data_IF_595105578778
#
_entry.id   IF_595105578778
#
_cell.length_a   1.000
_cell.length_b   1.000
_cell.length_c   1.000
_cell.angle_alpha   90.00
_cell.angle_beta   90.00
_cell.angle_gamma   90.00
#
_symmetry.space_group_name_H-M   'P 1'
#
loop_
_entity.id
_entity.type
_entity.pdbx_description
1 polymer ?
#
# COMPACT_ATOMS: atom_id res chain seq x y z
N UNK A 1 -8.39 12.34 26.52
CA UNK A 1 -7.04 13.44 26.12
C UNK A 1 -6.69 12.98 24.95
N UNK A 2 -6.93 14.05 24.05
CA UNK A 2 -7.05 13.74 22.48
C UNK A 2 -5.57 13.81 21.88
N UNK A 3 -5.44 13.62 20.84
CA UNK A 3 -3.72 14.02 20.21
C UNK A 3 -4.41 13.68 18.93
N UNK A 4 -4.20 14.97 18.26
CA UNK A 4 -4.61 15.08 16.57
C UNK A 4 -2.65 14.76 15.84
N UNK A 5 -2.79 14.07 14.99
CA UNK A 5 -2.01 13.90 14.38
C UNK A 5 -2.40 14.42 12.53
N UNK A 6 -1.25 14.55 11.91
CA UNK A 6 -1.43 14.91 10.35
C UNK A 6 -1.97 13.93 9.75
N UNK A 7 -1.45 12.95 10.28
CA UNK A 7 -1.57 11.34 9.38
C UNK A 7 -1.66 11.21 7.55
N UNK A 8 -0.75 11.84 7.41
CA UNK A 8 -0.75 11.77 5.69
C UNK A 8 0.78 11.02 5.45
N UNK A 9 0.90 10.50 4.48
CA UNK A 9 1.95 10.15 3.79
C UNK A 9 1.98 11.42 2.41
N UNK A 10 3.43 10.97 2.24
CA UNK A 10 3.75 12.32 1.01
C UNK A 10 5.29 11.24 0.43
N UNK A 11 5.10 11.78 -0.62
CA UNK A 11 6.66 11.25 -1.67
C UNK A 11 7.22 11.99 -0.82
N UNK A 12 8.78 11.20 -1.30
CA UNK A 12 9.62 11.28 -0.21
C UNK A 12 10.62 12.22 -1.60
N UNK A 13 10.29 12.45 -3.32
CA UNK A 13 11.19 12.92 -3.91
C UNK A 13 10.02 14.35 -4.69
N UNK A 14 9.32 14.68 -3.64
CA UNK A 14 8.25 15.74 -4.04
C UNK A 14 7.88 16.28 -2.50
N UNK A 15 8.60 16.68 -1.90
CA UNK A 15 8.72 17.55 -0.47
C UNK A 15 7.65 18.20 -0.44
N UNK A 16 7.23 18.90 -1.38
CA UNK A 16 6.10 19.72 -0.69
C UNK A 16 4.65 19.43 -1.66
N UNK A 17 4.48 18.42 -1.91
CA UNK A 17 3.24 17.95 -2.14
C UNK A 17 2.39 17.61 -1.17
N UNK A 18 0.80 17.67 -1.04
CA UNK A 18 0.07 17.16 0.22
C UNK A 18 -1.22 16.90 -0.67
N UNK A 19 -1.72 15.94 -0.41
CA UNK A 19 -3.25 15.75 -1.03
C UNK A 19 -4.28 16.41 0.04
N UNK A 20 -5.14 17.07 0.08
CA UNK A 20 -6.10 17.57 0.39
C UNK A 20 -6.82 16.94 1.34
N UNK A 21 -7.44 17.27 2.95
CA UNK A 21 -7.67 16.31 3.53
C UNK A 21 -8.99 16.72 3.76
N UNK A 22 -10.11 15.73 3.15
CA UNK A 22 -11.58 16.00 3.30
C UNK A 22 -12.24 14.54 3.57
N UNK A 23 -11.56 13.83 4.69
CA UNK A 23 -11.91 13.09 5.32
C UNK A 23 -13.28 13.34 6.46
N UNK A 24 -14.20 12.30 6.69
CA UNK A 24 -14.69 12.92 8.25
C UNK A 24 -14.37 13.01 9.53
N UNK A 25 -13.92 14.26 10.22
CA UNK A 25 -13.56 14.10 11.59
C UNK A 25 -13.91 13.05 12.25
N UNK A 26 -12.83 12.34 13.30
CA UNK A 26 -13.43 10.94 14.10
C UNK A 26 -13.94 11.53 14.87
N UNK A 27 -15.02 11.16 15.30
CA UNK A 27 -15.72 11.40 16.59
C UNK A 27 -15.99 9.86 17.26
N UNK A 28 -15.50 9.91 18.27
CA UNK A 28 -15.45 9.01 19.48
C UNK A 28 -16.30 9.17 20.64
N UNK A 29 -16.98 8.01 20.79
CA UNK A 29 -18.55 8.45 22.30
C UNK A 29 -18.17 7.12 23.09
N UNK A 30 -16.74 6.26 22.85
CA UNK A 30 -16.56 4.69 23.12
C UNK A 30 -15.16 5.14 24.04
N UNK A 31 -15.37 4.83 25.75
CA UNK A 31 -14.24 4.77 26.71
C UNK A 31 -14.39 3.51 27.28
N UNK A 32 -14.22 2.45 26.63
CA UNK A 32 -14.13 0.76 27.04
C UNK A 32 -13.21 0.45 27.30
N UNK A 33 -12.13 1.32 26.58
CA UNK A 33 -10.67 0.53 26.33
C UNK A 33 -9.61 1.76 26.51
N UNK A 34 -8.51 1.76 27.20
CA UNK A 34 -7.25 2.86 27.51
C UNK A 34 -6.80 3.81 26.24
N UNK A 35 -6.85 3.29 25.16
CA UNK A 35 -6.48 4.21 23.70
C UNK A 35 -7.58 4.00 22.68
N UNK A 36 -7.86 4.94 21.85
CA UNK A 36 -8.29 4.64 20.84
C UNK A 36 -7.89 5.49 19.60
N UNK A 37 -7.28 5.03 18.45
CA UNK A 37 -6.94 5.29 17.30
C UNK A 37 -7.61 5.39 16.01
N UNK A 38 -7.82 6.73 16.03
CA UNK A 38 -8.77 6.53 14.61
C UNK A 38 -8.22 6.90 13.52
N UNK A 39 -8.48 6.06 11.83
CA UNK A 39 -7.93 6.27 10.93
C UNK A 39 -8.61 6.75 10.14
N UNK A 40 -8.74 7.87 9.54
CA UNK A 40 -9.48 8.39 8.36
C UNK A 40 -9.44 7.72 7.05
N UNK A 41 -10.07 7.89 6.21
CA UNK A 41 -10.34 7.61 4.61
C UNK A 41 -8.79 8.21 3.99
N UNK A 42 -8.30 9.62 4.24
CA UNK A 42 -7.14 11.03 3.96
C UNK A 42 -6.26 10.14 4.59
N UNK A 43 -5.76 9.09 5.55
CA UNK A 43 -4.54 8.37 5.85
C UNK A 43 -4.50 7.40 4.62
N UNK A 44 -5.17 6.75 4.36
CA UNK A 44 -4.87 5.61 3.43
C UNK A 44 -4.87 6.02 2.26
N UNK A 45 -5.84 7.52 1.50
CA UNK A 45 -5.66 7.97 0.69
C UNK A 45 -4.43 8.72 -0.09
N UNK A 46 -4.27 9.15 0.84
CA UNK A 46 -3.05 9.74 1.17
C UNK A 46 -1.22 8.71 0.67
N UNK A 47 -1.72 8.00 1.02
CA UNK A 47 -0.51 6.40 1.35
C UNK A 47 -0.81 6.19 -0.54
N UNK A 48 -2.27 5.73 -0.70
CA UNK A 48 -2.55 5.15 -2.40
C UNK A 48 -1.82 6.40 -3.28
N UNK A 49 -1.82 7.67 -3.18
CA UNK A 49 -1.67 8.45 -4.04
C UNK A 49 0.10 9.07 -3.97
N UNK A 50 0.77 8.70 -2.65
CA UNK A 50 2.04 8.95 -2.60
C UNK A 50 2.87 7.22 -3.33
N UNK A 51 2.72 6.08 -3.45
CA UNK A 51 2.61 5.08 -4.14
C UNK A 51 2.43 5.49 -5.38
N UNK A 52 1.20 5.64 -6.04
CA UNK A 52 1.18 5.99 -7.22
C UNK A 52 1.91 7.17 -8.05
N UNK A 53 2.30 8.26 -7.13
CA UNK A 53 2.88 9.24 -7.68
C UNK A 53 4.59 8.46 -8.08
N UNK A 54 5.00 8.01 -7.30
CA UNK A 54 6.45 7.16 -7.13
C UNK A 54 6.56 5.86 -8.30
N UNK A 55 5.42 5.74 -9.17
CA UNK A 55 5.26 4.58 -9.80
C UNK A 55 5.29 3.24 -9.61
N UNK A 56 5.14 3.04 -8.15
CA UNK A 56 5.54 1.51 -7.56
C UNK A 56 4.10 0.78 -7.80
N UNK A 57 3.05 1.45 -8.36
CA UNK A 57 1.76 0.36 -8.24
C UNK A 57 1.92 -0.29 -10.22
N UNK A 58 3.04 -0.41 -10.39
CA UNK A 58 3.01 -1.49 -11.48
C UNK A 58 3.25 -3.06 -11.27
N UNK A 59 3.00 -4.29 -12.08
CA UNK A 59 3.18 -5.41 -11.96
C UNK A 59 3.48 -5.83 -13.15
N UNK A 60 4.57 -6.36 -13.77
CA UNK A 60 4.76 -7.15 -14.93
C UNK A 60 5.40 -8.77 -14.67
N UNK A 61 4.15 -9.88 -15.73
CA UNK A 61 4.70 -11.00 -15.66
C UNK A 61 4.94 -11.52 -17.32
N UNK A 62 6.02 -12.15 -16.99
CA UNK A 62 6.64 -12.36 -18.53
C UNK A 62 7.13 -13.92 -18.33
N UNK A 63 6.88 -14.65 -19.32
CA UNK A 63 6.75 -15.96 -19.92
C UNK A 63 6.52 -16.86 -18.75
N UNK A 64 7.45 -17.35 -18.27
CA UNK A 64 7.28 -18.51 -16.89
C UNK A 64 6.41 -18.07 -15.44
N UNK A 65 6.27 -16.56 -15.35
CA UNK A 65 5.43 -16.05 -14.38
C UNK A 65 4.37 -15.68 -14.66
N UNK A 66 3.95 -16.25 -16.05
CA UNK A 66 2.47 -16.36 -16.86
C UNK A 66 1.81 -17.60 -16.52
N UNK A 67 0.86 -17.39 -15.70
CA UNK A 67 0.27 -19.15 -14.83
C UNK A 67 0.01 -20.10 -16.47
N UNK A 68 0.25 -21.30 -16.20
CA UNK A 68 0.19 -22.08 -18.26
C UNK A 68 -1.50 -21.87 -18.44
N UNK A 69 -2.17 -21.95 -17.78
CA UNK A 69 -3.51 -22.31 -18.22
C UNK A 69 -4.39 -20.55 -18.56
N UNK A 70 -3.19 -19.68 -18.29
CA UNK A 70 -3.44 -18.27 -18.77
C UNK A 70 -2.64 -18.21 -19.60
N UNK A 71 -1.85 -18.46 -19.79
CA UNK A 71 -1.03 -18.15 -21.14
C UNK A 71 -1.74 -18.95 -22.61
N UNK A 72 -1.88 -20.49 -22.21
CA UNK A 72 -2.70 -21.08 -23.32
C UNK A 72 -4.14 -20.44 -23.48
N UNK A 73 -4.93 -19.76 -22.69
CA UNK A 73 -6.36 -19.13 -23.16
C UNK A 73 -5.80 -17.82 -23.53
N UNK A 74 -4.91 -17.17 -23.45
CA UNK A 74 -4.25 -15.77 -24.01
C UNK A 74 -3.91 -15.78 -25.43
N UNK A 75 -2.84 -17.15 -25.55
CA UNK A 75 -2.55 -17.55 -27.02
C UNK A 75 -4.07 -17.82 -27.68
N UNK A 76 -5.08 -18.79 -27.40
CA UNK A 76 -6.15 -19.14 -27.74
C UNK A 76 -6.51 -18.42 -28.26
N UNK A 77 -6.70 -17.01 -27.35
CA UNK A 77 -8.03 -15.24 -27.29
C UNK A 77 -7.12 -14.95 -28.92
N UNK A 78 -6.23 -15.04 -28.70
CA UNK A 78 -5.70 -13.72 -29.73
C UNK A 78 -4.76 -15.05 -30.81
N UNK A 79 -4.91 -16.04 -30.76
CA UNK A 79 -4.74 -16.74 -32.44
C UNK A 79 -4.76 -16.43 -33.70
N UNK A 80 -5.58 -15.12 -34.46
CA UNK A 80 -6.01 -14.81 -35.31
C UNK A 80 -4.96 -13.53 -35.69
N UNK A 81 -4.85 -12.88 -33.90
CA UNK A 81 -3.72 -11.83 -34.19
C UNK A 81 -2.46 -12.05 -34.38
N UNK A 82 -2.00 -13.44 -33.73
CA UNK A 82 -1.09 -14.25 -33.52
C UNK A 82 -0.68 -14.38 -34.79
N UNK A 83 -1.11 -15.44 -35.70
CA UNK A 83 -1.06 -16.11 -36.84
C UNK A 83 -0.70 -15.06 -38.13
N UNK A 84 -1.56 -14.14 -37.78
CA UNK A 84 -1.42 -12.83 -38.80
C UNK A 84 0.34 -12.04 -38.67
N UNK A 85 0.85 -12.79 -37.63
CA UNK A 85 2.15 -11.97 -37.40
C UNK A 85 3.44 -12.22 -38.30
N UNK A 86 3.16 -13.69 -39.05
CA UNK A 86 3.76 -14.28 -40.21
C UNK A 86 5.34 -14.89 -39.83
N UNK A 87 5.77 -14.46 -38.54
CA UNK A 87 6.98 -14.57 -38.11
C UNK A 87 6.85 -15.85 -36.90
N UNK A 88 7.30 -17.08 -37.23
CA UNK A 88 7.64 -18.56 -36.37
C UNK A 88 8.40 -18.35 -34.67
N UNK A 89 9.23 -17.24 -34.95
CA UNK A 89 10.06 -16.96 -34.08
C UNK A 89 9.45 -15.71 -32.92
N UNK A 90 8.26 -14.91 -33.47
CA UNK A 90 7.38 -14.03 -32.64
C UNK A 90 6.29 -14.84 -32.17
N UNK A 91 5.63 -15.41 -32.63
CA UNK A 91 4.64 -16.51 -32.16
C UNK A 91 5.32 -17.68 -31.39
N UNK A 92 6.27 -18.04 -31.20
CA UNK A 92 6.61 -18.98 -30.15
C UNK A 92 7.20 -17.99 -28.73
N UNK A 93 6.97 -16.91 -29.26
CA UNK A 93 7.79 -15.67 -27.99
C UNK A 93 7.00 -15.84 -26.19
N UNK A 94 7.79 -15.74 -25.55
CA UNK A 94 7.34 -15.52 -24.26
C UNK A 94 6.08 -14.41 -23.70
N UNK A 95 4.97 -15.05 -23.63
CA UNK A 95 3.87 -13.68 -23.26
C UNK A 95 4.46 -12.93 -21.70
N UNK A 96 3.68 -11.59 -22.42
CA UNK A 96 3.54 -10.47 -21.17
C UNK A 96 2.47 -9.72 -21.27
N UNK A 97 2.14 -10.17 -19.39
CA UNK A 97 1.53 -9.34 -18.87
C UNK A 97 1.73 -8.29 -17.81
N UNK A 98 1.02 -6.99 -18.30
CA UNK A 98 1.44 -5.80 -17.72
C UNK A 98 0.35 -5.45 -17.01
N UNK A 99 0.32 -5.03 -15.67
CA UNK A 99 -0.98 -4.40 -14.94
C UNK A 99 0.07 -2.84 -13.85
N UNK A 100 -0.39 -1.85 -14.87
CA UNK A 100 -0.25 -0.75 -14.35
C UNK A 100 -1.43 0.18 -13.92
N UNK A 101 -1.65 0.88 -12.57
CA UNK A 101 -2.40 1.44 -12.38
C UNK A 101 -2.36 2.99 -13.11
N UNK A 102 -3.54 3.45 -13.49
CA UNK A 102 -3.73 4.63 -14.22
C UNK A 102 -4.44 5.84 -13.33
N UNK A 103 -5.06 5.93 -12.39
CA UNK A 103 -5.66 6.41 -11.54
C UNK A 103 -4.96 6.53 -10.01
N UNK A 104 -4.61 7.27 -9.06
CA UNK A 104 -4.72 6.94 -8.21
C UNK A 104 -5.78 6.58 -7.02
N UNK A 105 -5.39 5.16 -6.76
CA UNK A 105 -6.35 4.39 -6.42
C UNK A 105 -7.15 4.98 -4.69
N UNK A 106 -7.82 4.82 -4.36
CA UNK A 106 -9.16 5.62 -3.44
C UNK A 106 -9.94 4.89 -2.12
N UNK A 107 -9.79 5.00 -1.21
CA UNK A 107 -10.37 3.90 -0.17
C UNK A 107 -11.39 4.54 0.03
N UNK A 108 -12.54 3.38 1.10
CA UNK A 108 -13.24 3.89 1.13
C UNK A 108 -14.21 3.65 2.61
N UNK A 109 -14.62 3.56 3.71
CA UNK A 109 -14.27 2.78 4.99
C UNK A 109 -15.87 3.01 5.04
N UNK A 110 -16.63 2.33 5.20
CA UNK A 110 -18.20 2.01 5.87
C UNK A 110 -18.10 0.94 7.15
N UNK A 111 -19.30 1.10 7.49
CA UNK A 111 -19.56 0.26 8.45
C UNK A 111 -19.76 -1.40 8.01
N UNK A 112 -19.93 -1.64 7.09
CA UNK A 112 -20.10 -3.16 6.72
C UNK A 112 -18.93 -3.41 5.93
N UNK A 113 -17.52 -2.58 6.16
CA UNK A 113 -16.21 -2.63 5.66
C UNK A 113 -15.42 -1.77 5.30
N UNK A 114 -13.93 -2.49 5.08
CA UNK A 114 -12.92 -1.28 4.21
C UNK A 114 -13.20 -1.78 2.43
N UNK A 115 -13.05 -1.23 1.49
CA UNK A 115 -12.94 -1.21 0.17
C UNK A 115 -11.65 -0.38 -0.30
N UNK A 116 -11.17 -0.22 -1.17
CA UNK A 116 -9.81 0.31 -2.28
C UNK A 116 -10.42 0.28 -3.53
N UNK A 117 -10.71 1.30 -4.21
CA UNK A 117 -11.28 1.20 -5.45
C UNK A 117 -10.09 1.47 -6.28
N UNK A 118 -9.41 0.79 -7.18
CA UNK A 118 -8.34 0.64 -8.39
C UNK A 118 -8.77 0.57 -10.16
N UNK A 119 -8.14 1.66 -10.51
CA UNK A 119 -8.10 1.62 -12.35
C UNK A 119 -6.99 1.87 -12.45
N UNK A 120 -7.03 0.20 -13.36
CA UNK A 120 -5.53 -0.24 -13.77
C UNK A 120 -5.71 -0.26 -15.58
N UNK A 121 -4.61 -0.37 -16.21
CA UNK A 121 -4.59 -0.92 -17.40
C UNK A 121 -3.79 -2.17 -17.41
N UNK A 122 -4.19 -3.08 -18.44
CA UNK A 122 -3.65 -4.33 -18.48
C UNK A 122 -3.35 -4.58 -20.05
N UNK A 123 -2.01 -4.74 -20.14
CA UNK A 123 -1.35 -5.12 -21.43
C UNK A 123 -0.97 -6.19 -21.56
N UNK A 124 -1.40 -6.51 -22.74
CA UNK A 124 -1.03 -8.19 -23.38
C UNK A 124 -0.28 -7.59 -24.74
N UNK A 125 1.25 -8.23 -24.52
CA UNK A 125 2.55 -8.50 -25.23
C UNK A 125 3.14 -9.58 -25.71
N UNK A 126 3.62 -10.33 -26.63
CA UNK A 126 4.57 -10.76 -27.11
C UNK A 126 6.01 -10.13 -27.02
N UNK A 127 6.94 -11.09 -26.27
CA UNK A 127 8.15 -10.90 -26.13
C UNK A 127 9.23 -11.12 -26.45
N UNK A 128 9.16 -11.33 -27.95
CA UNK A 128 10.35 -11.90 -28.95
C UNK A 128 11.79 -11.14 -28.32
N UNK A 129 12.72 -12.52 -28.82
CA UNK A 129 14.15 -12.21 -28.44
C UNK A 129 15.06 -11.53 -29.08
N UNK A 130 15.53 -10.20 -28.20
CA UNK A 130 15.74 -9.15 -29.28
C UNK A 130 15.74 -7.91 -30.11
N UNK A 131 13.80 -8.28 -30.14
CA UNK A 131 13.05 -7.30 -31.04
C UNK A 131 11.96 -6.72 -29.67
N UNK A 132 11.82 -5.69 -30.55
CA UNK A 132 10.18 -4.75 -29.84
C UNK A 132 9.03 -5.43 -29.08
N UNK A 133 8.44 -4.92 -28.06
CA UNK A 133 7.68 -6.23 -27.75
C UNK A 133 6.23 -5.63 -29.02
N UNK A 134 5.61 -7.21 -28.99
CA UNK A 134 4.31 -7.20 -29.94
C UNK A 134 3.13 -7.14 -29.23
N UNK A 135 2.53 -5.95 -28.91
CA UNK A 135 1.42 -5.87 -28.31
C UNK A 135 0.10 -6.54 -28.95
N UNK A 136 -0.68 -7.18 -27.93
CA UNK A 136 -1.37 -8.24 -28.96
C UNK A 136 -2.61 -6.74 -28.25
N UNK A 137 -2.86 -6.78 -27.08
CA UNK A 137 -4.03 -6.21 -26.39
C UNK A 137 -3.52 -5.32 -25.36
N UNK A 138 -4.45 -4.01 -25.29
CA UNK A 138 -4.68 -3.08 -24.02
C UNK A 138 -6.30 -2.75 -24.08
N UNK A 139 -6.19 -2.92 -22.10
CA UNK A 139 -7.54 -2.46 -21.72
C UNK A 139 -7.48 -2.15 -20.63
N UNK A 140 -8.75 -1.62 -20.05
CA UNK A 140 -8.53 -0.98 -18.54
C UNK A 140 -9.80 -2.20 -17.91
N UNK A 141 -8.79 -1.61 -16.54
CA UNK A 141 -9.42 -2.96 -15.70
C UNK A 141 -10.09 -1.91 -14.43
N UNK A 142 -11.09 -2.18 -13.72
CA UNK A 142 -11.28 -1.53 -12.75
C UNK A 142 -11.68 -2.41 -11.65
N UNK A 143 -10.92 -2.37 -10.86
CA UNK A 143 -11.10 -3.53 -9.39
C UNK A 143 -11.42 -2.66 -8.12
N UNK A 144 -11.99 -3.66 -7.46
CA UNK A 144 -12.39 -3.01 -5.55
C UNK A 144 -11.98 -4.68 -5.36
N UNK A 145 -11.13 -4.27 -4.20
CA UNK A 145 -10.24 -4.72 -3.30
C UNK A 145 -10.77 -4.58 -2.28
N UNK A 146 -11.83 -5.32 -0.73
CA UNK A 146 -11.63 -5.62 0.63
C UNK A 146 -10.36 -5.53 1.16
N UNK A 147 -10.64 -4.25 2.18
CA UNK A 147 -8.98 -4.48 2.87
C UNK A 147 -9.28 -4.54 4.79
N UNK A 148 -8.83 -5.33 5.01
CA UNK A 148 -9.31 -6.15 6.75
C UNK A 148 -7.88 -5.40 7.32
N UNK A 149 -8.37 -4.51 8.27
CA UNK A 149 -7.25 -3.92 8.84
C UNK A 149 -6.99 -4.79 10.24
N UNK A 150 -5.79 -5.04 10.68
CA UNK A 150 -5.13 -5.86 11.79
C UNK A 150 -4.04 -4.93 12.79
N UNK A 151 -4.21 -4.53 13.81
CA UNK A 151 -2.99 -4.49 14.73
C UNK A 151 -1.97 -5.34 14.96
N UNK A 152 -0.87 -5.52 14.30
CA UNK A 152 0.12 -6.61 15.13
C UNK A 152 1.67 -6.30 15.22
N UNK A 153 1.65 -6.10 16.85
CA UNK A 153 2.46 -5.16 17.44
C UNK A 153 2.12 -3.48 17.29
N UNK A 154 3.16 -3.05 16.74
CA UNK A 154 3.01 -1.60 17.10
C UNK A 154 2.20 -0.99 15.30
N UNK A 155 2.07 -1.96 14.62
CA UNK A 155 2.05 -2.09 12.53
C UNK A 155 0.56 -2.29 12.83
N UNK A 156 -0.31 -1.40 11.71
CA UNK A 156 -1.19 -1.21 11.33
C UNK A 156 -1.11 -2.18 9.49
N UNK A 157 -1.47 -3.47 9.96
CA UNK A 157 -1.25 -3.96 9.04
C UNK A 157 -2.56 -4.73 8.09
N UNK A 158 -2.70 -4.19 6.97
CA UNK A 158 -3.76 -4.33 6.36
C UNK A 158 -3.88 -5.65 4.82
N UNK A 159 -4.50 -6.61 5.18
CA UNK A 159 -4.98 -7.92 4.09
C UNK A 159 -5.87 -7.13 2.94
N UNK A 160 -5.20 -7.26 1.80
CA UNK A 160 -6.47 -6.93 0.39
C UNK A 160 -7.26 -8.70 0.10
N UNK A 161 -8.30 -8.38 -0.67
CA UNK A 161 -8.71 -9.47 -1.50
C UNK A 161 -9.40 -8.57 -2.13
N UNK A 162 -9.35 -9.69 -3.74
CA UNK A 162 -10.35 -9.34 -4.69
C UNK A 162 -11.80 -9.66 -4.28
N UNK A 163 -12.45 -8.34 -4.41
CA UNK A 163 -13.98 -8.40 -4.13
C UNK A 163 -14.48 -8.76 -5.63
N UNK A 164 -13.82 -8.01 -6.83
CA UNK A 164 -14.55 -7.52 -7.97
C UNK A 164 -13.78 -7.01 -8.53
N UNK A 165 -13.61 -7.20 -9.90
CA UNK A 165 -13.13 -6.00 -11.48
C UNK A 165 -14.03 -6.61 -12.52
N UNK A 166 -13.72 -5.61 -13.42
CA UNK A 166 -14.28 -5.99 -14.54
C UNK A 166 -13.27 -5.49 -15.51
N UNK A 167 -13.23 -5.38 -16.43
CA UNK A 167 -12.57 -5.19 -18.29
C UNK A 167 -12.83 -4.38 -19.21
N UNK A 168 -12.58 -3.74 -19.89
CA UNK A 168 -13.07 -3.49 -20.92
C UNK A 168 -12.23 -2.74 -21.84
N UNK A 169 -12.20 -2.56 -23.47
CA UNK A 169 -11.33 -1.66 -24.42
C UNK A 169 -12.40 -0.28 -24.00
N UNK A 170 -11.03 0.67 -24.18
CA UNK A 170 -11.02 2.09 -24.26
C UNK A 170 -11.82 2.95 -25.36
N UNK A 171 -11.97 1.95 -26.34
CA UNK A 171 -11.51 2.79 -27.75
C UNK A 171 -12.98 1.98 -28.16
N UNK A 172 -13.64 1.04 -27.92
CA UNK A 172 -15.04 0.77 -28.31
C UNK A 172 -15.48 -0.61 -27.27
N UNK A 173 -17.40 -0.24 -27.24
CA UNK A 173 -17.85 -1.03 -26.75
C UNK A 173 -18.04 -2.36 -27.35
N UNK A 174 -18.28 -2.70 -28.32
CA UNK A 174 -17.45 -3.78 -29.10
C UNK A 174 -16.83 -4.91 -29.03
N UNK A 175 -15.47 -3.93 -29.00
CA UNK A 175 -14.47 -4.85 -28.59
C UNK A 175 -13.84 -5.25 -27.44
N UNK A 176 -15.25 -4.68 -25.87
CA UNK A 176 -15.31 -5.26 -24.68
C UNK A 176 -15.95 -6.96 -24.56
N UNK A 177 -16.84 -7.04 -25.22
CA UNK A 177 -17.35 -8.35 -25.86
C UNK A 177 -16.53 -9.12 -26.03
N UNK A 178 -15.54 -8.65 -26.92
CA UNK A 178 -14.30 -9.78 -27.66
C UNK A 178 -13.43 -10.69 -25.61
N UNK A 179 -13.33 -9.57 -24.94
CA UNK A 179 -13.06 -9.79 -23.53
C UNK A 179 -13.62 -9.99 -22.87
N UNK A 180 -15.13 -11.17 -23.25
CA UNK A 180 -15.64 -11.54 -22.15
C UNK A 180 -14.76 -12.74 -22.03
N UNK A 181 -14.20 -13.95 -22.78
CA UNK A 181 -13.56 -15.03 -22.78
C UNK A 181 -11.72 -14.82 -21.58
N UNK A 182 -11.91 -13.67 -21.09
CA UNK A 182 -10.23 -13.36 -20.64
C UNK A 182 -10.79 -13.21 -19.02
N UNK A 183 -11.97 -12.76 -18.64
CA UNK A 183 -12.69 -12.51 -17.37
C UNK A 183 -12.66 -13.83 -16.15
N UNK A 184 -12.85 -15.32 -16.75
CA UNK A 184 -12.39 -15.65 -15.86
C UNK A 184 -10.78 -16.40 -15.41
N UNK A 185 -10.02 -16.10 -16.13
CA UNK A 185 -8.36 -16.21 -16.19
C UNK A 185 -7.88 -15.26 -15.83
N UNK A 186 -8.56 -14.02 -16.09
CA UNK A 186 -7.59 -12.89 -15.28
C UNK A 186 -8.28 -12.79 -13.91
N UNK A 187 -9.63 -13.30 -13.31
CA UNK A 187 -9.79 -13.23 -12.16
C UNK A 187 -9.19 -14.23 -11.22
N UNK A 188 -8.30 -15.45 -11.60
CA UNK A 188 -8.15 -16.60 -11.70
C UNK A 188 -6.12 -16.04 -11.17
N UNK A 189 -5.69 -15.02 -12.11
CA UNK A 189 -4.72 -14.34 -12.11
C UNK A 189 -3.89 -13.52 -11.26
N UNK A 190 -5.72 -12.77 -10.93
CA UNK A 190 -5.47 -11.74 -9.98
C UNK A 190 -5.85 -11.95 -8.52
N UNK A 191 -6.65 -13.03 -8.27
CA UNK A 191 -6.86 -13.77 -7.19
C UNK A 191 -5.48 -14.86 -6.73
N UNK A 192 -4.98 -15.54 -7.25
CA UNK A 192 -4.03 -16.42 -6.97
C UNK A 192 -2.71 -16.42 -7.16
N UNK A 193 -2.12 -15.40 -8.29
CA UNK A 193 -0.57 -14.53 -8.59
C UNK A 193 -0.99 -13.04 -8.08
N UNK A 194 -1.96 -11.83 -8.20
CA UNK A 194 -1.05 -10.94 -7.95
C UNK A 194 -1.76 -10.48 -6.18
N UNK A 195 -2.83 -10.82 -5.81
CA UNK A 195 -3.37 -10.61 -4.56
C UNK A 195 -2.21 -11.10 -3.47
N UNK A 196 -1.52 -12.47 -3.69
CA UNK A 196 -0.17 -13.31 -2.96
C UNK A 196 0.61 -12.06 -2.75
N UNK A 197 1.07 -11.71 -3.87
CA UNK A 197 2.50 -10.94 -3.81
C UNK A 197 2.36 -9.81 -3.35
N UNK A 198 1.08 -8.97 -3.65
CA UNK A 198 0.09 -7.75 -3.10
C UNK A 198 0.70 -7.79 -1.21
N UNK A 199 -0.02 -8.62 -1.06
CA UNK A 199 -0.21 -8.50 0.41
C UNK A 199 1.24 -9.21 1.04
N UNK A 200 2.35 -9.72 0.24
CA UNK A 200 3.45 -10.09 0.91
C UNK A 200 4.02 -8.38 0.47
N UNK A 201 3.83 -7.63 0.30
CA UNK A 201 4.66 -6.27 0.07
C UNK A 201 3.84 -5.84 0.76
N UNK A 202 2.84 -5.56 1.42
CA UNK A 202 2.65 -4.44 2.17
C UNK A 202 2.25 -5.64 3.72
N UNK A 203 2.45 -6.31 4.01
CA UNK A 203 2.72 -7.44 5.36
C UNK A 203 3.84 -6.45 6.28
N UNK A 204 4.49 -5.51 6.09
CA UNK A 204 5.33 -5.00 7.28
C UNK A 204 4.29 -4.04 7.88
N UNK A 205 3.48 -3.72 7.67
CA UNK A 205 1.93 -2.86 7.94
C UNK A 205 2.92 -0.91 7.99
N UNK A 206 1.90 -0.40 8.67
CA UNK A 206 2.56 0.80 9.20
C UNK A 206 2.74 1.07 10.67
N UNK A 207 3.89 1.94 11.52
CA UNK A 207 3.81 1.88 12.43
C UNK A 207 3.31 2.92 12.80
N UNK A 208 2.53 2.50 14.00
CA UNK A 208 1.79 3.52 14.89
C UNK A 208 2.78 4.33 16.16
N UNK A 209 2.83 5.37 16.51
CA UNK A 209 3.68 5.89 17.40
C UNK A 209 3.50 5.63 18.83
N UNK A 210 3.62 4.53 19.12
CA UNK A 210 3.66 4.29 20.40
C UNK A 210 5.17 4.51 21.28
N UNK A 211 5.39 5.10 22.49
CA UNK A 211 6.38 4.96 23.49
C UNK A 211 7.30 3.93 23.25
N UNK A 212 8.56 3.91 23.72
CA UNK A 212 9.33 2.50 24.01
C UNK A 212 8.91 1.82 25.31
N UNK A 213 8.74 0.00 25.47
CA UNK A 213 8.23 -0.46 26.51
C UNK A 213 6.83 -0.06 26.77
N UNK A 214 5.80 0.23 25.53
CA UNK A 214 4.34 0.02 25.65
C UNK A 214 3.86 -0.54 24.30
N UNK A 215 3.13 -1.64 24.66
CA UNK A 215 2.34 -2.46 23.36
C UNK A 215 1.12 -2.31 24.09
N UNK A 216 0.21 -2.60 22.83
CA UNK A 216 -1.04 -2.48 22.73
C UNK A 216 -1.69 -4.46 22.73
N UNK A 217 -2.68 -4.45 23.78
CA UNK A 217 -3.03 -5.79 24.27
C UNK A 217 -4.91 -5.43 23.59
N UNK A 218 -4.94 -6.06 23.65
CA UNK A 218 -6.86 -6.58 23.47
C UNK A 218 -7.66 -5.50 22.33
N UNK A 219 -7.00 -5.42 21.16
CA UNK A 219 -7.27 -4.71 19.86
C UNK A 219 -8.75 -5.20 19.84
N UNK A 220 -9.39 -4.34 19.45
CA UNK A 220 -10.51 -4.42 18.68
C UNK A 220 -10.50 -3.11 16.94
N UNK A 221 -10.94 -3.97 15.89
CA UNK A 221 -10.70 -2.50 14.80
C UNK A 221 -12.35 -2.50 14.40
N UNK A 222 -13.01 -1.28 14.80
CA UNK A 222 -14.66 -0.78 14.15
C UNK A 222 -14.24 -0.05 13.13
N UNK A 223 -14.72 -0.53 12.19
CA UNK A 223 -15.66 0.39 11.22
C UNK A 223 -16.51 1.32 11.41
N UNK A 224 -16.33 2.75 10.66
CA UNK A 224 -17.36 4.12 10.70
C UNK A 224 -17.34 4.22 9.36
N UNK A 225 -18.19 5.19 9.21
CA UNK A 225 -18.52 6.07 8.16
C UNK A 225 -17.19 7.08 8.10
N UNK A 226 -16.14 6.81 6.88
CA UNK A 226 -15.23 7.70 7.03
C UNK A 226 -14.11 7.31 7.21
N UNK A 227 -14.16 6.35 8.10
CA UNK A 227 -12.45 6.57 9.17
C UNK A 227 -13.06 4.87 9.93
N UNK A 228 -11.66 4.49 10.95
CA UNK A 228 -11.86 3.48 11.30
C UNK A 228 -11.70 3.53 12.72
N UNK A 229 -11.27 2.89 13.78
CA UNK A 229 -10.75 3.20 14.99
C UNK A 229 -10.32 1.36 15.57
N UNK A 230 -9.22 1.97 16.21
CA UNK A 230 -8.29 0.90 16.99
C UNK A 230 -8.61 0.96 17.88
N UNK A 231 -9.29 0.25 19.50
CA UNK A 231 -9.62 0.37 20.68
C UNK A 231 -8.87 -0.69 21.34
N UNK A 232 -7.94 -0.10 22.22
CA UNK A 232 -6.88 -1.15 22.51
C UNK A 232 -6.35 -0.72 23.90
N UNK A 233 -6.17 -2.06 25.14
CA UNK A 233 -5.58 -1.40 26.27
C UNK A 233 -4.14 -1.58 26.17
N UNK A 234 -3.10 -0.59 27.04
CA UNK A 234 -2.13 -0.36 26.84
C UNK A 234 -1.42 -1.76 28.06
N UNK A 235 -0.52 -2.45 27.76
CA UNK A 235 0.88 -3.11 28.39
C UNK A 235 2.29 -2.68 28.56
N UNK A 236 2.45 -2.31 29.40
CA UNK A 236 4.05 -1.83 29.91
C UNK A 236 4.90 -2.61 30.59
N UNK A 237 5.78 -3.11 29.34
CA UNK A 237 6.67 -4.11 29.71
C UNK A 237 7.87 -3.29 30.07
N UNK A 238 8.00 -2.07 30.19
CA UNK A 238 9.51 -1.10 30.80
C UNK A 238 8.09 -0.14 31.65
N UNK A 239 8.66 -0.06 32.69
CA UNK A 239 8.53 0.88 34.07
C UNK A 239 8.59 2.59 33.16
N UNK A 240 7.96 3.34 33.46
CA UNK A 240 7.32 4.64 32.81
C UNK A 240 8.95 5.55 33.24
N UNK A 241 9.38 5.46 34.34
CA UNK A 241 10.42 5.83 34.79
C UNK A 241 11.74 5.19 34.03
N UNK A 242 12.17 4.19 34.07
CA UNK A 242 13.42 3.92 32.96
C UNK A 242 13.43 4.54 31.42
N UNK A 243 12.24 4.71 31.22
CA UNK A 243 11.88 4.97 29.58
C UNK A 243 12.32 6.32 29.73
N UNK A 244 11.59 6.68 30.80
CA UNK A 244 11.77 8.54 30.80
C UNK A 244 13.52 8.96 30.89
N UNK A 245 14.01 8.09 32.38
CA UNK A 245 15.22 8.47 32.33
C UNK A 245 16.29 8.44 31.13
N UNK A 246 15.82 6.92 30.81
CA UNK A 246 16.89 6.46 28.89
C UNK A 246 16.61 8.16 28.24
N UNK A 247 15.32 8.53 28.20
CA UNK A 247 15.16 9.75 26.87
C UNK A 247 15.55 11.01 27.79
N UNK A 248 15.71 11.18 28.55
CA UNK A 248 15.83 12.51 29.36
C UNK A 248 17.43 12.94 28.37
N UNK A 249 17.23 14.28 27.70
CA UNK A 249 18.82 14.77 27.09
C UNK A 249 19.91 14.92 28.47
N UNK A 250 21.20 14.65 27.92
CA UNK A 250 22.21 14.95 28.57
C UNK A 250 22.15 16.46 29.01
N UNK A 251 22.32 16.56 30.03
CA UNK A 251 22.41 18.14 30.27
C UNK A 251 23.63 18.50 30.46
N UNK A 252 24.23 19.09 29.24
CA UNK A 252 25.76 19.98 28.93
C UNK A 252 25.68 21.02 29.94
N UNK A 253 25.47 20.70 31.15
CA UNK A 253 26.15 21.65 32.53
C UNK A 253 26.39 20.75 33.49
N UNK A 254 27.83 20.30 33.15
CA UNK A 254 28.60 20.19 34.16
C UNK A 254 30.41 19.22 33.81
N UNK A 255 30.78 20.11 33.17
CA UNK A 255 32.25 20.40 33.11
C UNK A 255 32.94 21.51 33.57
N UNK A 256 32.55 22.12 34.89
CA UNK A 256 33.17 22.72 35.72
C UNK A 256 34.06 22.47 36.03
N UNK A 257 35.63 22.84 35.36
CA UNK A 257 36.55 22.41 35.65
C UNK A 257 36.55 23.41 36.76
N UNK A 258 37.80 22.81 38.10
CA UNK A 258 38.09 23.99 39.19
C UNK A 258 39.00 24.54 38.82
N UNK A 259 39.14 26.02 38.60
CA UNK A 259 40.45 26.79 38.28
C UNK A 259 40.97 26.98 39.57
N UNK A 260 42.27 26.47 39.60
CA UNK A 260 43.08 26.73 40.74
C UNK A 260 43.91 28.26 40.24
N UNK A 261 43.99 28.79 41.87
CA UNK A 261 44.12 30.43 41.90
C UNK A 261 45.91 30.40 41.01
N UNK A 262 46.61 31.19 40.37
CA UNK A 262 47.62 31.60 40.13
C UNK A 262 48.45 32.28 41.61
N UNK A 263 49.88 31.74 41.45
CA UNK A 263 50.53 31.83 42.90
C UNK A 263 50.91 33.62 42.86
N UNK A 264 50.81 34.28 43.77
CA UNK A 264 51.40 35.75 44.08
C UNK A 264 52.67 35.75 44.51
N UNK A 265 53.45 36.36 43.58
CA UNK A 265 54.78 36.85 43.84
C UNK A 265 55.09 37.84 43.39
N UNK A 266 55.08 39.45 44.71
CA UNK A 266 56.32 39.97 44.69
C UNK A 266 55.45 41.04 45.81
N UNK A 267 56.52 41.72 46.21
CA UNK A 267 58.09 41.73 47.09
C UNK A 267 58.21 42.86 47.96
N UNK A 268 58.43 42.46 49.03
CA UNK A 268 59.83 43.41 49.57
C UNK A 268 60.56 42.30 50.68
#
# INVERSE_FOLDING_TARGET
>A
MDMEFRGAFFPLAQGNWSLPNRAVEPQLQEEERMVYVAFSEFFFDSALESYFQAGALQLSLVGDKVPKDLDMLLRASYLGSIVLLQSPAVIDSPLKLELRVVAPPYCTIKPSGTTISVTASVTIALVPPNQPEVQLSSMIMDARLSAKMALQGKALRVHLDLRKFRIYSNQSALESLALIPLQAPLKTMLQFGVMPLLNERIRRGVQIPLPEGMDFVREVVTNHAGFLTIAADLHFAKGLREVIEKNRPANTMDSGVPSAPPPSTAAA
#
